data_IF_992879246013
#
_entry.id   IF_992879246013
#
_cell.length_a   1.000
_cell.length_b   1.000
_cell.length_c   1.000
_cell.angle_alpha   90.00
_cell.angle_beta   90.00
_cell.angle_gamma   90.00
#
_symmetry.space_group_name_H-M   'P 1'
#
loop_
_entity.id
_entity.type
_entity.pdbx_description
1 polymer ?
#
# COMPACT_ATOMS: atom_id res chain seq x y z
N UNK A 1 2.86 26.77 -33.07
CA UNK A 1 2.31 26.90 -31.93
C UNK A 1 1.18 27.71 -31.12
N UNK A 2 0.50 27.11 -31.12
CA UNK A 2 -0.85 27.73 -30.31
C UNK A 2 -2.13 26.80 -30.55
N UNK A 3 -2.19 25.50 -29.45
CA UNK A 3 -2.71 25.06 -29.36
C UNK A 3 -2.83 24.52 -27.56
N UNK A 4 -2.50 24.99 -26.90
CA UNK A 4 -2.18 24.58 -25.19
C UNK A 4 -3.11 25.28 -24.18
N UNK A 5 -3.80 26.02 -24.81
CA UNK A 5 -4.43 27.18 -23.62
C UNK A 5 -5.82 26.70 -23.59
N UNK A 6 -6.62 26.21 -24.58
CA UNK A 6 -7.99 25.50 -24.82
C UNK A 6 -8.51 24.22 -24.04
N UNK A 7 -7.52 23.85 -23.39
CA UNK A 7 -7.48 22.53 -22.97
C UNK A 7 -7.52 22.49 -21.65
N UNK A 8 -6.54 23.64 -20.75
CA UNK A 8 -6.92 23.74 -19.71
C UNK A 8 -8.27 24.57 -19.48
N UNK A 9 -8.41 25.81 -19.94
CA UNK A 9 -9.90 26.78 -20.18
C UNK A 9 -11.03 25.47 -19.64
N UNK A 10 -11.13 24.17 -20.72
CA UNK A 10 -12.02 23.17 -20.79
C UNK A 10 -12.61 22.84 -19.06
N UNK A 11 -10.73 22.53 -18.67
CA UNK A 11 -10.70 21.75 -17.48
C UNK A 11 -10.79 22.38 -16.27
N UNK A 12 -11.20 23.93 -16.02
CA UNK A 12 -11.11 24.72 -15.30
C UNK A 12 -12.66 24.97 -15.05
N UNK A 13 -13.34 25.24 -16.44
CA UNK A 13 -14.50 24.78 -16.44
C UNK A 13 -15.63 24.01 -15.38
N UNK A 14 -14.67 22.74 -15.86
CA UNK A 14 -15.53 21.35 -15.79
C UNK A 14 -15.91 21.49 -14.09
N UNK A 15 -14.22 21.67 -13.17
CA UNK A 15 -14.25 22.02 -11.88
C UNK A 15 -15.11 22.76 -11.10
N UNK A 16 -15.57 24.24 -11.45
CA UNK A 16 -16.27 24.97 -11.30
C UNK A 16 -17.61 24.33 -10.88
N UNK A 17 -18.17 24.06 -12.30
CA UNK A 17 -19.80 23.24 -12.09
C UNK A 17 -19.95 21.92 -11.41
N UNK A 18 -18.97 21.51 -10.96
CA UNK A 18 -18.75 20.14 -10.15
C UNK A 18 -18.67 20.96 -8.56
N UNK A 19 -18.23 21.71 -8.28
CA UNK A 19 -18.07 22.56 -7.18
C UNK A 19 -19.38 23.17 -6.80
N UNK A 20 -20.53 24.30 -7.65
CA UNK A 20 -21.27 24.29 -7.69
C UNK A 20 -22.38 23.12 -7.33
N UNK A 21 -22.62 22.08 -8.13
CA UNK A 21 -23.05 21.02 -7.78
C UNK A 21 -22.98 20.36 -6.28
N UNK A 22 -21.87 20.42 -6.07
CA UNK A 22 -21.59 19.91 -4.55
C UNK A 22 -22.38 20.88 -3.31
N UNK A 23 -21.95 21.98 -4.07
CA UNK A 23 -23.18 23.06 -3.04
C UNK A 23 -24.17 23.14 -3.07
N UNK A 24 -24.96 22.51 -4.06
CA UNK A 24 -26.13 22.75 -4.43
C UNK A 24 -26.86 21.28 -3.70
N UNK A 25 -25.69 20.40 -3.40
CA UNK A 25 -26.36 18.71 -3.05
C UNK A 25 -26.16 18.92 -1.28
N UNK A 26 -25.37 20.20 -1.01
CA UNK A 26 -25.10 20.55 0.82
C UNK A 26 -26.47 21.24 1.14
N UNK A 27 -26.64 22.51 0.49
CA UNK A 27 -27.84 23.21 0.64
C UNK A 27 -28.84 22.34 1.18
N UNK A 28 -29.39 21.50 -0.02
CA UNK A 28 -30.50 20.53 -0.08
C UNK A 28 -30.56 19.28 1.24
N UNK A 29 -29.65 19.31 1.35
CA UNK A 29 -29.42 18.37 2.60
C UNK A 29 -29.76 19.18 3.69
N UNK A 30 -28.73 20.48 3.91
CA UNK A 30 -29.67 21.59 5.19
C UNK A 30 -30.63 21.95 5.48
N UNK A 31 -31.55 22.01 3.83
CA UNK A 31 -32.88 22.01 3.91
C UNK A 31 -33.94 21.16 4.12
N UNK A 32 -33.50 20.19 5.49
CA UNK A 32 -34.53 18.80 6.36
C UNK A 32 -35.66 18.37 5.37
N UNK A 33 -34.61 17.76 4.45
CA UNK A 33 -35.34 17.38 3.42
C UNK A 33 -35.74 15.78 4.15
N UNK A 34 -36.71 15.43 3.99
CA UNK A 34 -36.77 13.74 3.84
C UNK A 34 -36.61 12.77 2.54
N UNK A 35 -35.32 12.24 2.84
CA UNK A 35 -34.67 11.12 1.82
C UNK A 35 -34.97 9.97 1.42
N UNK A 36 -35.42 9.55 0.66
CA UNK A 36 -35.92 8.05 0.60
C UNK A 36 -34.71 7.00 1.30
N UNK A 37 -35.14 6.06 1.08
CA UNK A 37 -33.67 4.88 1.42
C UNK A 37 -32.86 4.99 0.26
N UNK A 38 -33.63 4.79 -0.84
CA UNK A 38 -32.87 5.10 -2.19
C UNK A 38 -31.64 6.57 -2.42
N UNK A 39 -32.08 7.35 -1.85
CA UNK A 39 -31.25 8.39 -2.06
C UNK A 39 -30.33 8.78 -0.93
N UNK A 40 -30.73 7.76 -0.03
CA UNK A 40 -30.10 7.72 1.37
C UNK A 40 -28.13 6.47 0.68
N UNK A 41 -28.70 5.44 0.13
CA UNK A 41 -28.01 4.66 -0.52
C UNK A 41 -27.00 5.18 -1.50
N UNK A 42 -27.65 6.77 -2.62
CA UNK A 42 -26.96 7.21 -3.45
C UNK A 42 -25.90 8.24 -2.78
N UNK A 43 -26.54 8.96 -2.26
CA UNK A 43 -25.21 9.90 -1.08
C UNK A 43 -24.47 8.60 -0.46
N UNK A 44 -25.10 7.82 0.20
CA UNK A 44 -23.59 7.28 0.79
C UNK A 44 -22.53 6.32 -0.41
N UNK A 45 -22.90 5.86 -1.74
CA UNK A 45 -22.55 5.35 -2.06
C UNK A 45 -21.16 6.36 -2.62
N UNK A 46 -21.95 7.70 -3.32
CA UNK A 46 -21.24 9.08 -3.48
C UNK A 46 -20.15 9.69 -2.68
N UNK A 47 -20.20 9.13 -1.39
CA UNK A 47 -19.53 9.51 -0.23
C UNK A 47 -18.29 8.81 0.03
N UNK A 48 -18.86 7.08 -0.32
CA UNK A 48 -17.68 6.04 -0.17
C UNK A 48 -16.40 6.77 -1.57
N UNK A 49 -17.64 6.74 -3.06
CA UNK A 49 -16.28 7.44 -3.81
C UNK A 49 -15.52 8.53 -3.35
N UNK A 50 -15.82 9.48 -3.00
CA UNK A 50 -15.52 10.94 -2.82
C UNK A 50 -14.02 10.73 -2.00
N UNK A 51 -14.60 9.70 -0.79
CA UNK A 51 -13.68 9.51 0.55
C UNK A 51 -12.02 8.63 -0.22
N UNK A 52 -12.68 7.64 -1.66
CA UNK A 52 -11.75 7.07 -2.15
C UNK A 52 -10.54 7.76 -3.03
N UNK A 53 -11.25 8.93 -3.44
CA UNK A 53 -10.91 10.15 -4.19
C UNK A 53 -9.83 10.88 -4.01
N UNK A 54 -9.99 11.23 -2.23
CA UNK A 54 -9.30 12.10 -1.30
C UNK A 54 -7.98 11.58 -1.11
N UNK A 55 -8.60 10.26 -0.72
CA UNK A 55 -7.04 9.33 -0.62
C UNK A 55 -6.07 8.97 -1.72
N UNK A 56 -6.82 9.15 -2.83
CA UNK A 56 -6.09 9.11 -4.50
C UNK A 56 -5.52 10.34 -3.96
N UNK A 57 -5.98 11.26 -3.95
CA UNK A 57 -5.05 12.41 -4.22
C UNK A 57 -4.11 12.89 -3.31
N UNK A 58 -4.67 12.12 -1.75
CA UNK A 58 -3.40 12.17 -0.45
C UNK A 58 -2.28 11.35 -1.12
N UNK A 59 -2.13 10.77 -1.98
CA UNK A 59 -0.99 10.16 -3.01
C UNK A 59 0.04 10.66 -2.83
N UNK A 60 -0.43 12.18 -3.07
CA UNK A 60 1.28 12.76 -3.19
C UNK A 60 1.17 14.18 -1.81
N UNK A 61 0.68 14.27 -0.79
CA UNK A 61 0.91 14.37 0.22
C UNK A 61 0.03 14.38 0.96
N UNK A 62 0.32 15.20 2.47
CA UNK A 62 0.16 14.81 4.16
C UNK A 62 -0.76 13.25 4.18
N UNK A 63 -0.02 13.00 5.53
CA UNK A 63 0.20 13.13 6.77
C UNK A 63 -1.03 13.47 7.12
N UNK A 64 -1.56 12.43 7.89
CA UNK A 64 -2.80 13.06 8.69
C UNK A 64 -2.13 13.25 9.88
N UNK A 65 -2.54 14.71 10.34
CA UNK A 65 -2.77 15.19 11.40
C UNK A 65 -3.99 14.96 12.07
N UNK A 66 -4.33 13.60 12.97
CA UNK A 66 -5.39 13.76 13.92
C UNK A 66 -4.36 14.59 14.76
N UNK A 67 -5.20 15.66 15.86
CA UNK A 67 -4.65 16.03 16.81
C UNK A 67 -4.44 15.45 17.83
N UNK A 68 -3.37 14.91 18.39
CA UNK A 68 -2.76 14.67 19.53
C UNK A 68 -1.45 14.52 19.56
N UNK A 69 -0.83 15.61 20.36
CA UNK A 69 0.64 15.36 20.26
C UNK A 69 1.29 15.12 21.29
N UNK A 70 1.71 13.67 21.41
CA UNK A 70 1.91 12.59 22.36
C UNK A 70 1.37 11.08 21.12
N UNK A 71 0.48 11.12 20.09
CA UNK A 71 0.01 9.82 19.53
C UNK A 71 0.74 9.34 18.46
N UNK A 72 1.51 10.33 17.65
CA UNK A 72 2.02 9.90 16.21
C UNK A 72 3.57 9.08 16.53
N UNK A 73 3.58 9.36 17.37
CA UNK A 73 5.46 8.59 17.43
C UNK A 73 4.98 7.08 17.90
N UNK A 74 3.86 6.68 18.94
CA UNK A 74 3.61 6.16 19.63
C UNK A 74 3.09 4.62 18.23
N UNK A 75 2.32 5.33 17.44
CA UNK A 75 1.61 4.67 16.43
C UNK A 75 2.47 4.13 15.24
N UNK A 76 3.60 5.25 15.34
CA UNK A 76 5.19 4.71 14.19
C UNK A 76 5.49 3.09 14.84
N UNK A 77 5.88 3.20 16.60
CA UNK A 77 6.74 2.40 16.82
C UNK A 77 5.10 0.99 17.15
N UNK A 78 4.26 1.22 17.15
CA UNK A 78 3.22 0.21 17.46
C UNK A 78 3.82 -0.54 15.69
N UNK A 79 3.22 0.15 14.81
CA UNK A 79 3.29 -0.68 13.24
C UNK A 79 4.82 -1.10 13.40
N UNK A 80 6.29 -0.07 13.74
CA UNK A 80 7.12 -0.78 13.55
C UNK A 80 7.31 -2.20 14.11
N UNK A 81 6.85 -2.29 15.52
CA UNK A 81 6.50 -3.86 16.30
C UNK A 81 6.02 -4.64 15.82
N UNK A 82 4.78 -4.18 15.03
CA UNK A 82 3.78 -5.67 14.39
C UNK A 82 4.70 -6.18 13.01
N UNK A 83 5.43 -4.77 12.55
CA UNK A 83 6.14 -5.66 11.16
C UNK A 83 7.35 -6.40 11.67
N UNK A 84 7.34 -6.01 12.49
CA UNK A 84 8.85 -6.82 13.05
C UNK A 84 8.57 -7.92 13.40
N UNK A 85 7.86 -7.89 14.25
CA UNK A 85 7.12 -9.41 14.80
C UNK A 85 6.72 -10.10 13.19
N UNK A 86 6.10 -10.12 12.21
CA UNK A 86 5.51 -10.89 10.81
C UNK A 86 7.19 -10.91 10.10
N UNK A 87 8.23 -10.22 10.27
CA UNK A 87 9.42 -10.43 9.71
C UNK A 87 10.47 -11.73 10.41
N UNK A 88 10.20 -11.61 11.81
CA UNK A 88 11.10 -12.16 12.92
C UNK A 88 10.62 -13.54 13.20
N UNK A 89 8.93 -13.73 12.38
CA UNK A 89 8.52 -14.94 12.64
C UNK A 89 8.67 -15.96 11.57
N UNK A 90 9.42 -15.35 10.35
CA UNK A 90 9.77 -16.13 9.35
C UNK A 90 11.09 -16.23 9.52
N UNK A 91 12.28 -15.51 10.59
CA UNK A 91 13.29 -15.40 10.45
C UNK A 91 14.02 -16.61 11.51
N UNK A 92 12.87 -16.53 11.98
CA UNK A 92 13.22 -17.68 13.55
C UNK A 92 12.89 -19.02 12.78
N UNK A 93 11.98 -19.22 11.51
CA UNK A 93 11.59 -20.40 11.09
C UNK A 93 11.98 -20.80 9.66
N UNK A 94 13.93 -20.74 9.63
CA UNK A 94 14.79 -20.64 8.55
C UNK A 94 14.39 -21.56 7.65
N UNK A 95 13.99 -22.86 8.15
CA UNK A 95 13.91 -23.85 7.68
C UNK A 95 12.48 -23.78 6.54
N UNK A 96 11.34 -23.43 6.62
CA UNK A 96 10.35 -22.89 6.39
C UNK A 96 10.29 -22.12 5.02
N UNK A 97 10.19 -22.51 3.74
CA UNK A 97 10.69 -21.17 2.61
C UNK A 97 8.57 -20.78 2.50
N UNK A 98 8.79 -19.03 2.15
CA UNK A 98 7.55 -18.15 2.37
C UNK A 98 6.46 -18.67 1.21
N UNK A 99 7.42 -18.84 0.30
CA UNK A 99 6.69 -19.31 -0.99
C UNK A 99 6.22 -21.00 -1.70
N UNK A 100 6.90 -21.40 -0.36
CA UNK A 100 6.64 -23.22 -0.21
C UNK A 100 5.22 -23.08 0.60
N UNK A 101 4.89 -22.23 1.41
CA UNK A 101 3.53 -22.15 1.87
C UNK A 101 2.38 -21.56 1.09
N UNK A 102 1.63 -21.50 1.54
CA UNK A 102 0.01 -20.75 1.01
C UNK A 102 0.63 -19.15 0.50
N UNK A 103 -0.46 -19.09 -0.98
CA UNK A 103 -0.44 -17.59 -1.80
C UNK A 103 -0.71 -16.46 -0.67
N UNK A 104 -1.38 -16.86 0.30
CA UNK A 104 -1.74 -15.94 1.20
C UNK A 104 -0.73 -15.38 2.54
N UNK A 105 0.35 -16.08 2.53
CA UNK A 105 1.38 -16.65 3.88
C UNK A 105 2.56 -15.32 2.94
N UNK A 106 2.59 -15.76 1.57
CA UNK A 106 3.75 -15.27 0.73
C UNK A 106 3.48 -13.65 0.58
N UNK A 107 1.58 -13.25 -0.01
CA UNK A 107 0.88 -12.16 0.29
C UNK A 107 1.36 -11.06 0.95
N UNK A 108 1.18 -12.19 2.77
CA UNK A 108 1.17 -11.13 3.94
C UNK A 108 2.54 -10.79 4.37
N UNK A 109 3.69 -11.69 3.90
CA UNK A 109 4.56 -11.71 4.13
C UNK A 109 5.30 -9.97 3.44
N UNK A 110 4.65 -9.96 1.96
CA UNK A 110 5.51 -8.87 1.01
C UNK A 110 4.74 -7.54 1.49
N UNK A 111 3.22 -7.68 1.59
CA UNK A 111 2.64 -6.48 2.67
C UNK A 111 3.31 -5.81 3.37
N UNK A 112 3.99 -6.91 4.28
CA UNK A 112 4.99 -6.49 5.92
C UNK A 112 6.66 -5.96 5.16
N UNK A 113 6.79 -6.13 4.56
CA UNK A 113 8.08 -5.54 3.66
C UNK A 113 7.59 -4.19 3.13
N UNK A 114 6.58 -4.08 2.30
CA UNK A 114 6.32 -3.02 1.17
C UNK A 114 5.69 -1.62 2.46
N UNK A 115 4.78 -2.73 3.69
CA UNK A 115 4.89 -1.43 4.79
C UNK A 115 6.16 -0.97 5.71
N UNK A 116 7.21 -1.74 6.02
CA UNK A 116 8.66 -1.06 6.24
C UNK A 116 9.28 -0.39 5.28
N UNK A 117 9.24 -0.56 3.76
CA UNK A 117 9.81 0.31 3.25
C UNK A 117 9.08 1.42 3.18
N UNK A 118 7.74 1.80 3.22
CA UNK A 118 7.06 2.74 3.56
C UNK A 118 7.12 3.88 4.71
N UNK A 119 7.90 3.00 5.95
CA UNK A 119 8.20 3.65 7.14
C UNK A 119 9.26 4.55 6.95
N UNK A 120 10.11 3.46 6.58
CA UNK A 120 11.38 3.79 5.98
C UNK A 120 11.65 5.46 5.49
N UNK A 121 10.68 5.46 4.05
CA UNK A 121 10.55 6.68 3.40
C UNK A 121 9.85 8.14 4.26
N UNK A 122 8.57 7.64 5.43
CA UNK A 122 8.10 8.97 5.92
C UNK A 122 9.11 9.20 7.45
N UNK A 123 9.76 8.05 7.62
CA UNK A 123 10.89 8.73 8.79
C UNK A 123 11.55 9.34 8.25
N UNK A 124 12.31 8.81 7.29
CA UNK A 124 13.64 9.83 6.39
C UNK A 124 13.26 11.06 5.92
N UNK A 125 12.04 11.31 5.75
CA UNK A 125 11.03 12.19 5.17
C UNK A 125 11.06 13.62 6.49
N UNK A 126 10.58 12.99 7.62
CA UNK A 126 10.80 13.85 8.69
C UNK A 126 11.72 14.16 9.55
N UNK A 127 13.25 13.70 9.47
CA UNK A 127 13.98 13.21 10.31
C UNK A 127 14.80 14.80 10.51
N UNK A 128 14.64 15.24 11.47
CA UNK A 128 14.91 16.23 12.35
C UNK A 128 15.07 15.96 13.84
N UNK A 129 16.43 15.44 14.30
CA UNK A 129 17.11 14.90 15.00
C UNK A 129 16.31 13.96 16.06
N UNK A 130 14.75 13.95 16.34
CA UNK A 130 14.28 13.00 17.06
C UNK A 130 13.77 11.60 16.82
N UNK A 131 13.77 11.37 15.81
CA UNK A 131 13.63 10.19 14.64
C UNK A 131 14.77 8.87 14.73
N UNK A 132 15.58 9.12 15.40
CA UNK A 132 16.95 8.66 14.71
C UNK A 132 16.94 7.51 15.33
N UNK A 133 15.79 6.62 16.20
CA UNK A 133 16.29 5.50 16.88
C UNK A 133 15.43 4.75 16.21
N UNK A 134 14.17 5.41 15.79
CA UNK A 134 12.57 4.50 14.86
C UNK A 134 13.44 4.54 13.61
N UNK A 135 13.60 5.27 13.20
CA UNK A 135 14.62 5.53 11.32
C UNK A 135 15.87 4.05 11.01
N UNK A 136 16.17 3.72 12.27
CA UNK A 136 17.55 3.04 12.57
C UNK A 136 16.86 1.50 12.74
N UNK A 137 15.77 1.73 13.51
CA UNK A 137 15.05 0.25 13.54
C UNK A 137 14.34 -0.10 12.24
N UNK A 138 13.57 0.84 11.78
CA UNK A 138 13.21 0.52 10.32
C UNK A 138 13.68 0.14 9.19
N UNK A 139 14.64 0.69 9.03
CA UNK A 139 16.29 -0.05 8.35
C UNK A 139 16.59 -1.28 8.57
N UNK A 140 16.79 -1.76 9.60
CA UNK A 140 17.60 -2.68 10.26
C UNK A 140 16.01 -3.78 10.04
N UNK A 141 14.91 -3.57 10.58
CA UNK A 141 13.80 -4.44 9.74
C UNK A 141 13.86 -4.85 8.11
N UNK A 142 13.76 -3.57 7.25
CA UNK A 142 13.84 -3.58 5.79
C UNK A 142 14.77 -4.44 5.61
N UNK A 143 16.46 -4.27 6.02
CA UNK A 143 17.69 -4.84 5.45
C UNK A 143 17.13 -6.51 6.17
N UNK A 144 16.69 -6.90 6.89
CA UNK A 144 16.57 -8.49 7.48
C UNK A 144 15.65 -8.87 6.60
N UNK A 145 14.64 -8.16 6.05
CA UNK A 145 13.32 -8.84 5.31
C UNK A 145 13.96 -8.85 3.69
N UNK A 146 15.02 -7.71 3.40
CA UNK A 146 15.41 -8.25 1.99
C UNK A 146 16.27 -9.20 1.98
N UNK A 147 17.12 -9.79 2.90
CA UNK A 147 17.86 -10.91 3.33
C UNK A 147 17.47 -12.52 2.58
N UNK A 148 16.29 -12.27 3.44
CA UNK A 148 15.15 -12.98 3.49
C UNK A 148 14.73 -13.36 1.90
N UNK A 149 14.14 -12.22 1.52
CA UNK A 149 13.64 -12.27 0.22
C UNK A 149 14.67 -12.97 -0.69
N UNK A 150 16.17 -12.22 -0.54
CA UNK A 150 17.03 -12.97 -0.96
C UNK A 150 17.27 -14.74 -1.00
N UNK A 151 17.28 -14.95 -0.08
CA UNK A 151 17.29 -16.61 0.01
C UNK A 151 16.43 -17.21 -0.95
N UNK A 152 14.97 -16.58 -0.68
CA UNK A 152 13.48 -17.17 -1.17
C UNK A 152 13.52 -16.95 -2.73
N UNK A 153 14.20 -16.01 -2.97
CA UNK A 153 14.36 -15.76 -4.58
C UNK A 153 15.24 -17.18 -4.94
N UNK A 154 16.71 -17.40 -4.61
CA UNK A 154 17.91 -17.96 -4.92
C UNK A 154 17.23 -19.52 -4.44
N UNK A 155 16.24 -19.37 -3.43
CA UNK A 155 15.57 -21.34 -3.78
C UNK A 155 14.51 -21.70 -4.69
N UNK A 156 13.80 -20.49 -5.30
CA UNK A 156 13.10 -20.67 -6.46
C UNK A 156 13.85 -20.69 -7.72
N UNK A 157 14.74 -19.84 -7.77
CA UNK A 157 16.11 -20.12 -8.98
C UNK A 157 16.45 -21.90 -9.16
N UNK A 158 16.75 -22.45 -8.02
CA UNK A 158 17.33 -23.33 -7.78
C UNK A 158 16.08 -25.00 -8.18
N UNK A 159 15.02 -24.74 -7.43
CA UNK A 159 13.51 -25.41 -7.81
C UNK A 159 13.27 -25.09 -9.29
N UNK A 160 13.46 -24.38 -10.01
CA UNK A 160 12.97 -23.97 -11.78
C UNK A 160 13.71 -25.03 -12.37
N UNK A 161 15.50 -24.59 -12.03
CA UNK A 161 16.49 -25.55 -12.70
C UNK A 161 16.13 -27.08 -12.58
N UNK A 162 16.06 -27.14 -11.19
CA UNK A 162 15.88 -28.45 -11.12
C UNK A 162 14.82 -29.10 -11.82
N UNK A 163 13.22 -28.65 -11.94
CA UNK A 163 12.00 -28.89 -12.90
C UNK A 163 12.37 -29.08 -14.46
N UNK A 164 13.26 -27.94 -14.60
CA UNK A 164 13.31 -28.10 -16.48
C UNK A 164 14.55 -29.21 -16.43
N UNK A 165 15.21 -29.09 -15.62
CA UNK A 165 15.96 -30.73 -15.86
C UNK A 165 15.66 -31.95 -15.61
N UNK A 166 14.26 -32.24 -15.00
CA UNK A 166 13.31 -33.50 -14.86
C UNK A 166 12.49 -33.35 -15.90
N UNK A 167 12.02 -32.46 -16.13
CA UNK A 167 11.04 -32.75 -17.92
C UNK A 167 12.11 -32.46 -19.33
N UNK A 168 12.88 -32.29 -18.82
CA UNK A 168 13.63 -33.32 -20.04
C UNK A 168 14.21 -34.73 -20.19
N UNK A 169 13.28 -35.45 -20.20
CA UNK A 169 12.90 -37.03 -20.58
C UNK A 169 13.70 -37.11 -21.64
N UNK A 170 14.74 -37.41 -21.80
CA UNK A 170 15.70 -38.25 -23.05
C UNK A 170 14.35 -38.63 -24.18
N UNK A 171 14.42 -38.16 -24.83
CA UNK A 171 13.54 -38.55 -26.96
C UNK A 171 13.49 -40.27 -27.05
N UNK A 172 14.69 -40.72 -26.22
CA UNK A 172 15.07 -42.07 -26.81
C UNK A 172 14.17 -43.56 -26.41
N UNK A 173 13.16 -43.08 -25.89
CA UNK A 173 12.59 -44.39 -25.73
C UNK A 173 11.21 -45.05 -26.24
N UNK A 174 11.10 -44.04 -27.58
CA UNK A 174 9.53 -44.12 -28.01
C UNK A 174 10.02 -45.72 -29.57
N UNK A 175 10.89 -46.01 -29.82
CA UNK A 175 11.31 -47.11 -30.54
C UNK A 175 11.84 -48.25 -29.81
N UNK A 176 11.25 -49.40 -29.15
CA UNK A 176 11.36 -50.75 -29.23
C UNK A 176 10.29 -51.27 -29.52
#
# INVERSE_FOLDING_TARGET
MGDCSAAEAVMMEAEEDLIASAQKIMRALESDMKLSDYARNVLANLGSRLSSLAVASESRDEVSEEEGEGEGVDEIEQQLDRIQEKVMSWENNQSIMIWDCSSEEAYDYMKAVDEARRLVEVLESRSGSEDGGSLRRAHDILQTAMARLEEEFRHLLVQNRHLLVQNRQPFESIFD
#
